data_IF_382475955857
#
_entry.id   IF_382475955857
#
_cell.length_a   1.000
_cell.length_b   1.000
_cell.length_c   1.000
_cell.angle_alpha   90.00
_cell.angle_beta   90.00
_cell.angle_gamma   90.00
#
_symmetry.space_group_name_H-M   'P 1'
#
loop_
_entity.id
_entity.type
_entity.pdbx_description
1 polymer ?
#
# COMPACT_ATOMS: atom_id res chain seq x y z
N UNK A 1 0.31 23.47 -2.88
CA UNK A 1 0.48 21.56 -2.11
C UNK A 1 1.71 21.15 -3.06
N UNK A 2 2.55 20.87 -2.37
CA UNK A 2 4.38 20.21 -3.41
C UNK A 2 3.73 18.90 -3.94
N UNK A 3 3.89 18.62 -5.12
CA UNK A 3 3.56 17.72 -5.97
C UNK A 3 5.13 17.54 -7.04
N UNK A 4 5.78 16.05 -7.11
CA UNK A 4 6.59 15.71 -7.88
C UNK A 4 6.66 15.90 -9.21
N UNK A 5 5.24 16.26 -10.05
CA UNK A 5 5.07 16.30 -11.30
C UNK A 5 3.95 17.74 -11.25
N UNK A 6 4.54 18.39 -11.79
CA UNK A 6 4.03 19.89 -12.17
C UNK A 6 2.93 19.59 -13.24
N UNK A 7 2.07 20.60 -13.41
CA UNK A 7 1.35 20.50 -15.13
C UNK A 7 1.84 20.79 -15.82
N UNK A 8 2.06 20.28 -17.18
CA UNK A 8 2.80 20.96 -17.99
C UNK A 8 1.83 21.55 -19.32
N UNK A 9 1.67 22.60 -19.80
CA UNK A 9 0.70 22.28 -20.89
C UNK A 9 0.94 21.61 -22.57
N UNK A 10 2.25 21.30 -22.44
CA UNK A 10 2.62 20.09 -23.56
C UNK A 10 3.95 19.01 -23.04
N UNK A 11 4.08 18.18 -24.24
CA UNK A 11 5.39 17.31 -23.56
C UNK A 11 6.36 17.84 -24.24
N UNK A 12 6.60 18.30 -25.20
CA UNK A 12 7.66 19.91 -25.30
C UNK A 12 8.09 20.32 -23.89
N UNK A 13 6.76 20.92 -23.23
CA UNK A 13 7.08 21.82 -22.37
C UNK A 13 7.65 20.66 -21.06
N UNK A 14 6.88 20.04 -20.89
CA UNK A 14 7.57 18.81 -19.89
C UNK A 14 9.15 18.24 -19.95
N UNK A 15 9.07 17.68 -21.15
CA UNK A 15 10.50 17.48 -21.45
C UNK A 15 11.89 18.85 -21.24
N UNK A 16 11.35 19.63 -21.48
CA UNK A 16 12.52 20.77 -21.23
C UNK A 16 12.47 21.54 -19.82
N UNK A 17 11.56 21.00 -19.11
CA UNK A 17 11.30 21.95 -17.66
C UNK A 17 11.10 20.94 -17.03
N UNK A 18 10.93 19.52 -17.02
CA UNK A 18 11.16 18.93 -15.69
C UNK A 18 12.51 18.32 -14.98
N UNK A 19 12.45 18.71 -14.38
CA UNK A 19 13.23 18.30 -13.25
C UNK A 19 13.53 16.94 -11.76
N UNK A 20 13.95 16.39 -11.34
CA UNK A 20 13.94 16.02 -10.15
C UNK A 20 14.15 16.83 -9.02
N UNK A 21 13.06 17.64 -8.47
CA UNK A 21 13.06 18.31 -7.66
C UNK A 21 12.66 17.72 -5.84
N UNK A 22 13.97 16.90 -5.42
CA UNK A 22 13.63 16.27 -4.54
C UNK A 22 13.81 17.32 -2.97
N UNK A 23 12.57 17.25 -2.23
CA UNK A 23 13.21 17.67 -0.73
C UNK A 23 14.17 17.18 0.09
N UNK A 24 14.66 18.16 0.83
CA UNK A 24 16.01 18.03 1.36
C UNK A 24 15.29 16.94 2.69
N UNK A 25 14.50 16.92 3.22
CA UNK A 25 13.88 16.35 4.19
C UNK A 25 12.71 16.00 3.53
N UNK A 26 12.34 14.59 3.78
CA UNK A 26 11.40 13.52 2.96
C UNK A 26 11.03 12.47 3.83
N UNK A 27 9.76 12.54 4.73
CA UNK A 27 9.11 11.50 4.80
C UNK A 27 8.04 10.77 3.87
N UNK A 28 7.64 9.80 3.47
CA UNK A 28 6.71 9.36 2.29
C UNK A 28 5.38 8.94 3.54
N UNK A 29 5.40 8.92 4.88
CA UNK A 29 3.92 9.19 5.82
C UNK A 29 3.60 10.18 5.86
N UNK A 30 4.25 11.14 6.17
CA UNK A 30 3.59 12.89 5.60
C UNK A 30 3.66 13.34 4.53
N UNK A 31 4.15 13.06 3.86
CA UNK A 31 3.96 13.67 2.42
C UNK A 31 2.43 12.93 2.06
N UNK A 32 2.56 11.71 2.28
CA UNK A 32 0.88 10.75 1.64
C UNK A 32 -0.09 11.38 2.34
N UNK A 33 -0.30 11.55 3.93
CA UNK A 33 -0.88 12.21 4.66
C UNK A 33 -1.27 13.63 5.87
N UNK A 34 -0.76 14.27 5.34
CA UNK A 34 -0.36 15.21 6.30
C UNK A 34 -0.33 16.63 5.39
N UNK A 35 -0.11 16.67 4.16
CA UNK A 35 -0.08 17.70 3.81
C UNK A 35 -1.66 18.19 3.00
N UNK A 36 -2.57 16.79 3.07
CA UNK A 36 -3.86 17.50 2.40
C UNK A 36 -5.35 17.43 3.19
N UNK A 37 -6.09 17.87 3.30
CA UNK A 37 -7.20 17.89 3.98
C UNK A 37 -7.49 16.44 5.16
N UNK A 38 -7.42 16.64 6.46
CA UNK A 38 -7.67 15.76 7.12
C UNK A 38 -9.09 14.93 7.29
N UNK A 39 -10.05 15.61 6.66
CA UNK A 39 -11.42 15.18 6.58
C UNK A 39 -11.78 14.91 5.39
N UNK A 40 -11.36 14.80 4.28
CA UNK A 40 -10.60 13.86 3.15
C UNK A 40 -10.65 13.07 2.60
N UNK A 41 -11.47 12.04 2.16
CA UNK A 41 -11.73 10.82 2.20
C UNK A 41 -10.59 10.33 1.44
N UNK A 42 -9.80 9.28 2.11
CA UNK A 42 -8.49 8.87 1.47
C UNK A 42 -8.70 7.05 0.89
N UNK A 43 -9.30 6.66 1.79
CA UNK A 43 -9.56 5.30 1.93
C UNK A 43 -11.58 4.66 1.80
N UNK A 44 -11.62 3.83 0.99
CA UNK A 44 -13.11 3.36 1.02
C UNK A 44 -12.82 1.69 0.67
N UNK A 45 -13.42 0.88 2.29
CA UNK A 45 -12.85 0.08 2.10
C UNK A 45 -14.39 -0.85 2.19
N UNK A 46 -14.22 -2.13 1.59
CA UNK A 46 -15.25 -2.71 1.36
C UNK A 46 -15.18 -3.65 1.52
N UNK A 47 -15.23 -5.05 2.55
CA UNK A 47 -14.69 -5.90 3.09
C UNK A 47 -15.80 -7.24 2.36
N UNK A 48 -15.67 -8.50 2.73
CA UNK A 48 -16.19 -9.69 1.64
C UNK A 48 -17.43 -10.08 2.44
N UNK A 49 -18.09 -9.53 3.68
CA UNK A 49 -19.41 -9.21 3.47
C UNK A 49 -20.41 -8.35 2.96
N UNK A 50 -19.74 -7.12 2.55
CA UNK A 50 -20.14 -6.22 1.81
C UNK A 50 -20.25 -4.93 2.21
N UNK A 51 -19.54 -4.90 3.83
CA UNK A 51 -19.57 -3.80 4.65
C UNK A 51 -18.62 -2.93 3.99
N UNK A 52 -18.80 -1.48 3.81
CA UNK A 52 -18.28 -0.39 3.29
C UNK A 52 -18.09 0.69 4.46
N UNK A 53 -16.53 0.80 4.46
CA UNK A 53 -16.39 2.04 5.70
C UNK A 53 -15.46 2.99 4.87
N UNK A 54 -15.28 4.21 4.82
CA UNK A 54 -14.61 5.16 4.82
C UNK A 54 -13.63 5.95 5.94
N UNK A 55 -12.34 6.01 5.15
CA UNK A 55 -11.48 6.56 5.85
C UNK A 55 -10.89 7.89 5.60
N UNK A 56 -10.87 8.83 6.22
CA UNK A 56 -9.86 10.23 5.84
C UNK A 56 -8.19 10.13 5.97
N UNK A 57 -7.69 11.33 5.08
CA UNK A 57 -6.23 10.91 5.62
C UNK A 57 -5.99 11.17 6.73
N UNK A 58 -6.67 12.01 7.52
CA UNK A 58 -6.87 12.34 9.20
C UNK A 58 -6.72 10.93 10.29
N UNK A 59 -7.88 10.03 9.45
CA UNK A 59 -7.71 8.77 10.01
C UNK A 59 -6.58 8.44 10.37
N UNK A 60 -5.97 8.03 8.91
CA UNK A 60 -4.99 7.57 8.50
C UNK A 60 -3.48 7.91 8.93
N UNK A 61 -3.12 9.16 9.37
CA UNK A 61 -2.04 9.91 9.88
C UNK A 61 -2.27 9.51 11.49
N UNK A 62 -3.58 9.51 11.98
CA UNK A 62 -3.76 9.29 13.55
C UNK A 62 -3.69 7.55 13.74
N UNK A 63 -4.32 7.20 13.07
CA UNK A 63 -3.91 5.32 13.38
C UNK A 63 -2.35 4.76 13.10
N UNK A 64 -1.62 5.48 12.02
CA UNK A 64 -0.18 5.73 11.79
C UNK A 64 0.79 5.65 12.81
N UNK A 65 -0.09 7.64 12.99
CA UNK A 65 1.03 7.53 14.56
C UNK A 65 1.03 6.71 15.82
N UNK A 66 0.08 6.29 15.90
CA UNK A 66 -0.78 5.28 17.68
C UNK A 66 0.12 3.87 17.05
N UNK A 67 -0.03 3.35 15.80
CA UNK A 67 0.89 1.99 15.41
C UNK A 67 2.30 2.62 15.78
N UNK A 68 3.14 3.55 15.12
CA UNK A 68 3.96 3.84 14.93
C UNK A 68 4.76 4.19 16.54
N UNK A 69 4.11 4.81 17.13
CA UNK A 69 4.39 4.49 18.95
C UNK A 69 4.32 3.30 19.20
N UNK A 70 3.25 2.23 19.69
CA UNK A 70 3.47 0.64 19.90
C UNK A 70 4.22 0.25 19.31
N UNK A 71 4.97 0.17 17.98
CA UNK A 71 5.92 -0.61 17.21
C UNK A 71 7.18 0.07 18.20
N UNK A 72 7.43 1.30 18.29
CA UNK A 72 8.32 1.98 19.12
C UNK A 72 8.44 1.12 20.52
N UNK A 73 7.33 1.01 21.50
CA UNK A 73 7.23 0.60 22.14
C UNK A 73 7.50 -0.73 22.37
N UNK A 74 7.21 -1.77 21.62
CA UNK A 74 7.99 -2.91 21.36
C UNK A 74 9.61 -3.05 21.10
N UNK A 75 9.82 -1.86 21.12
CA UNK A 75 11.33 -1.91 21.13
C UNK A 75 11.79 -2.19 18.96
N UNK A 76 10.94 -1.68 18.31
CA UNK A 76 11.85 -1.12 16.76
C UNK A 76 12.28 -0.20 16.59
N UNK A 77 12.98 -0.04 16.02
CA UNK A 77 13.89 0.99 16.33
C UNK A 77 14.05 1.41 14.58
N UNK A 78 14.29 2.89 14.01
CA UNK A 78 14.64 3.25 13.11
C UNK A 78 15.78 2.46 12.50
N UNK A 79 15.46 1.80 10.99
CA UNK A 79 15.97 1.38 10.63
C UNK A 79 15.75 -0.53 10.33
N UNK A 80 14.91 -0.98 11.65
CA UNK A 80 14.72 -2.46 11.82
C UNK A 80 13.65 -2.49 10.38
N UNK A 81 13.18 -3.95 9.90
CA UNK A 81 12.64 -4.25 9.20
C UNK A 81 11.29 -4.99 9.91
N UNK A 82 10.12 -4.13 9.00
CA UNK A 82 8.57 -4.88 9.57
C UNK A 82 8.15 -5.26 8.29
N UNK A 83 7.76 -6.35 8.19
CA UNK A 83 6.70 -7.05 7.10
C UNK A 83 5.36 -6.80 7.38
N UNK A 84 4.47 -6.62 5.99
CA UNK A 84 3.42 -6.37 6.20
C UNK A 84 2.79 -7.28 4.87
N UNK A 85 1.83 -8.89 5.87
CA UNK A 85 1.60 -9.61 5.23
C UNK A 85 -0.27 -9.70 5.41
N UNK A 86 -0.61 -8.20 4.68
CA UNK A 86 -1.98 -7.86 4.82
C UNK A 86 -3.04 -7.33 3.42
N UNK A 87 -4.13 -8.03 3.21
CA UNK A 87 -4.35 -7.91 1.43
C UNK A 87 -4.84 -6.16 1.59
N UNK A 88 -6.03 -6.12 0.67
CA UNK A 88 -6.06 -4.61 0.51
C UNK A 88 -7.49 -4.56 1.52
N UNK A 89 -7.01 -3.53 2.84
CA UNK A 89 -7.64 -3.68 3.69
C UNK A 89 -7.22 -2.56 4.44
N UNK A 90 -7.50 -1.62 5.27
CA UNK A 90 -7.56 -0.27 5.98
C UNK A 90 -5.77 -0.79 6.28
N UNK A 91 -5.85 -1.74 7.73
CA UNK A 91 -4.56 -1.91 8.19
C UNK A 91 -2.94 -1.92 7.24
N UNK A 92 -3.33 -2.35 5.61
CA UNK A 92 -2.75 -2.54 5.11
C UNK A 92 -1.28 -0.93 4.83
N UNK A 93 -2.07 0.46 4.27
CA UNK A 93 -1.89 1.43 4.65
C UNK A 93 -1.26 1.90 5.86
N UNK A 94 -2.02 1.68 6.54
CA UNK A 94 -1.64 2.06 8.33
C UNK A 94 -0.57 1.46 8.98
N UNK A 95 0.20 0.19 8.52
CA UNK A 95 1.34 -0.49 8.55
C UNK A 95 2.09 0.26 7.92
N UNK A 96 2.45 0.52 7.03
CA UNK A 96 3.31 0.94 5.94
C UNK A 96 3.54 2.43 6.28
N UNK A 97 2.77 3.09 6.52
CA UNK A 97 2.94 4.66 7.36
C UNK A 97 3.31 5.05 8.35
N UNK A 98 2.78 3.87 9.21
CA UNK A 98 3.65 3.63 10.82
C UNK A 98 5.09 3.16 10.47
N UNK A 99 5.48 2.32 9.88
CA UNK A 99 7.06 2.07 9.78
C UNK A 99 7.68 3.00 9.05
N UNK A 100 7.03 3.57 8.41
CA UNK A 100 8.17 5.24 8.10
C UNK A 100 8.28 6.52 8.70
N UNK A 101 7.32 6.41 9.19
CA UNK A 101 6.96 7.36 10.53
C UNK A 101 7.79 7.43 11.83
N UNK A 102 8.39 5.97 11.98
CA UNK A 102 9.32 5.38 12.67
C UNK A 102 10.60 5.14 12.46
N UNK A 103 10.52 5.69 10.93
CA UNK A 103 11.66 5.12 10.00
C UNK A 103 11.88 3.68 10.01
N UNK A 104 11.67 2.80 10.39
CA UNK A 104 11.59 1.40 9.95
C UNK A 104 11.46 1.20 8.13
N UNK A 105 12.32 -0.40 7.92
CA UNK A 105 11.59 -0.53 6.28
C UNK A 105 10.60 -1.16 6.37
N UNK A 106 9.78 -1.21 5.35
CA UNK A 106 8.82 -2.04 5.18
C UNK A 106 9.02 -3.15 4.10
N UNK A 107 8.56 -3.94 4.76
CA UNK A 107 8.73 -5.59 3.89
C UNK A 107 7.12 -5.80 3.10
N UNK A 108 6.73 -5.61 2.27
CA UNK A 108 5.29 -5.78 1.58
C UNK A 108 5.50 -7.12 1.42
N UNK A 109 4.80 -8.35 1.36
CA UNK A 109 4.48 -9.74 1.27
C UNK A 109 3.09 -9.94 0.82
N UNK A 110 2.65 -10.60 0.08
CA UNK A 110 1.38 -11.57 -0.06
C UNK A 110 1.14 -12.26 0.95
N UNK A 111 -0.38 -12.10 0.69
CA UNK A 111 -0.73 -13.32 1.76
C UNK A 111 -0.94 -14.79 0.85
N UNK A 112 -0.85 -14.34 -0.51
CA UNK A 112 -0.70 -16.17 -1.10
C UNK A 112 0.35 -16.79 -1.13
N UNK A 113 1.29 -16.17 -0.15
CA UNK A 113 2.56 -16.96 0.31
C UNK A 113 2.19 -18.17 1.51
N UNK A 114 2.51 -19.20 0.95
CA UNK A 114 2.58 -20.06 1.73
C UNK A 114 3.82 -20.19 2.41
N UNK A 115 4.01 -21.00 3.58
CA UNK A 115 5.08 -21.08 4.63
C UNK A 115 6.36 -21.22 3.94
N UNK A 116 6.83 -21.51 3.30
CA UNK A 116 8.07 -22.05 2.56
C UNK A 116 8.88 -20.52 1.78
N UNK A 117 7.66 -19.94 1.68
CA UNK A 117 7.88 -18.25 0.90
C UNK A 117 7.74 -17.10 1.96
N UNK A 118 6.99 -17.72 2.88
CA UNK A 118 7.21 -16.39 3.94
C UNK A 118 8.35 -16.76 4.84
N UNK A 119 8.70 -18.04 5.11
CA UNK A 119 10.22 -18.23 5.96
C UNK A 119 10.88 -17.60 5.33
N UNK A 120 11.24 -17.67 3.83
CA UNK A 120 12.32 -17.20 3.40
C UNK A 120 12.45 -15.78 3.18
N UNK A 121 11.55 -14.98 3.31
CA UNK A 121 11.54 -13.71 3.44
C UNK A 121 11.67 -13.21 4.37
N UNK A 122 11.03 -13.94 5.56
CA UNK A 122 11.01 -13.01 6.99
C UNK A 122 12.79 -13.28 7.41
N UNK A 123 13.31 -14.36 6.98
CA UNK A 123 14.61 -14.86 7.54
C UNK A 123 15.68 -13.95 7.05
N UNK A 124 15.60 -13.79 5.63
CA UNK A 124 16.57 -13.10 4.53
C UNK A 124 16.24 -11.16 4.97
N UNK A 125 15.41 -11.11 5.06
CA UNK A 125 15.15 -9.15 5.21
C UNK A 125 15.77 -9.21 7.11
N UNK A 126 15.37 -10.13 7.64
CA UNK A 126 15.70 -10.23 8.90
C UNK A 126 14.44 -9.52 9.54
N UNK A 127 13.17 -9.86 9.45
CA UNK A 127 12.24 -8.71 9.77
C UNK A 127 11.90 -9.07 11.22
N UNK A 128 11.47 -8.25 12.49
CA UNK A 128 11.61 -7.87 13.38
C UNK A 128 10.43 -8.10 14.46
N UNK A 129 9.53 -7.79 13.16
CA UNK A 129 8.07 -7.87 13.34
C UNK A 129 7.02 -8.05 11.94
N UNK A 130 5.89 -8.81 11.86
CA UNK A 130 5.02 -8.75 11.30
C UNK A 130 4.02 -7.73 11.61
N UNK A 131 2.99 -7.45 10.54
CA UNK A 131 1.81 -6.97 10.71
C UNK A 131 1.06 -8.12 9.44
N UNK A 132 0.28 -9.08 10.36
CA UNK A 132 -0.31 -10.19 9.54
C UNK A 132 -2.04 -10.36 9.95
N UNK A 133 -2.40 -10.49 8.58
CA UNK A 133 -3.86 -10.92 8.48
C UNK A 133 -4.05 -12.27 9.16
N UNK A 134 -5.01 -12.45 9.60
CA UNK A 134 -5.37 -13.90 10.35
C UNK A 134 -5.31 -15.05 9.39
N UNK A 135 -5.81 -14.91 8.37
CA UNK A 135 -5.50 -15.85 7.10
C UNK A 135 -4.31 -15.98 6.76
N UNK A 136 -3.19 -15.60 7.32
CA UNK A 136 -1.95 -16.41 7.17
C UNK A 136 -1.41 -16.43 8.17
N UNK A 137 -1.58 -16.13 9.62
CA UNK A 137 -1.30 -16.69 11.28
C UNK A 137 -0.48 -17.97 11.26
N UNK A 138 -1.67 -18.84 10.88
CA UNK A 138 -0.77 -20.37 11.05
C UNK A 138 0.43 -20.81 10.45
N UNK A 139 0.63 -19.80 8.59
CA UNK A 139 1.39 -20.17 8.05
C UNK A 139 3.06 -19.45 9.04
N UNK A 140 2.80 -17.95 9.67
CA UNK A 140 4.15 -17.74 10.04
C UNK A 140 4.53 -18.30 11.10
N UNK A 141 3.01 -18.86 12.24
CA UNK A 141 3.56 -18.91 13.89
C UNK A 141 4.51 -20.83 13.55
N UNK A 142 4.40 -21.26 12.41
CA UNK A 142 4.89 -22.19 11.41
C UNK A 142 6.41 -22.05 11.93
N UNK A 143 6.78 -21.02 10.73
CA UNK A 143 7.89 -21.08 10.35
C UNK A 143 8.99 -19.83 11.39
N UNK A 144 8.17 -19.24 12.58
CA UNK A 144 8.89 -18.38 13.57
C UNK A 144 10.26 -18.95 14.26
N UNK A 145 10.55 -20.19 14.43
CA UNK A 145 11.40 -20.29 14.52
C UNK A 145 12.55 -20.20 13.83
N UNK A 146 12.45 -20.31 12.62
CA UNK A 146 13.55 -20.51 11.73
C UNK A 146 13.33 -18.86 11.13
N UNK A 147 12.69 -17.62 11.83
CA UNK A 147 13.00 -16.64 11.63
C UNK A 147 13.70 -16.24 12.78
N UNK A 148 14.84 -15.94 13.33
CA UNK A 148 15.72 -15.88 14.44
C UNK A 148 15.31 -14.10 14.86
N UNK A 149 15.52 -13.27 13.95
CA UNK A 149 15.08 -12.42 14.32
C UNK A 149 13.45 -11.30 14.18
N UNK A 150 12.39 -12.72 14.35
CA UNK A 150 11.25 -11.97 14.21
C UNK A 150 10.40 -12.48 15.84
N UNK A 151 10.57 -10.97 16.16
CA UNK A 151 10.17 -11.02 17.83
C UNK A 151 8.33 -11.05 17.79
N UNK A 152 8.06 -10.17 17.25
CA UNK A 152 6.97 -9.72 17.23
C UNK A 152 5.90 -10.20 16.15
N UNK A 153 4.77 -10.55 16.19
CA UNK A 153 3.88 -11.01 15.24
C UNK A 153 2.42 -10.00 15.92
N UNK A 154 1.97 -9.17 14.92
CA UNK A 154 0.74 -8.04 14.84
C UNK A 154 -0.30 -8.78 14.07
N UNK A 155 -1.39 -9.31 14.78
CA UNK A 155 -2.62 -9.92 14.08
C UNK A 155 -3.48 -8.84 13.84
N UNK A 156 -4.52 -8.56 12.78
CA UNK A 156 -5.23 -7.75 12.49
C UNK A 156 -6.99 -8.35 13.23
N UNK A 157 -7.62 -7.32 13.99
CA UNK A 157 -8.20 -7.50 14.62
C UNK A 157 -8.67 -6.92 15.92
N UNK A 158 -9.33 -6.68 16.89
CA UNK A 158 -9.91 -6.01 18.16
C UNK A 158 -8.82 -7.62 19.40
N UNK A 159 -8.56 -8.91 19.27
CA UNK A 159 -7.96 -9.36 19.81
C UNK A 159 -6.79 -10.40 19.05
N UNK A 160 -6.23 -10.97 19.72
CA UNK A 160 -4.89 -11.91 19.01
C UNK A 160 -4.76 -13.30 19.73
N UNK A 161 -3.98 -14.37 19.31
CA UNK A 161 -4.21 -15.60 19.84
C UNK A 161 -2.54 -15.83 20.20
N UNK A 162 -2.20 -16.22 21.25
CA UNK A 162 -1.12 -16.41 22.07
C UNK A 162 -0.26 -15.63 22.43
N UNK A 163 0.61 -15.19 21.80
CA UNK A 163 2.14 -13.99 22.05
C UNK A 163 1.61 -13.03 21.06
N UNK A 164 0.48 -13.02 19.98
CA UNK A 164 0.72 -11.92 19.21
C UNK A 164 -0.05 -10.98 19.74
N UNK A 165 -0.01 -9.84 19.19
CA UNK A 165 -0.38 -8.73 19.54
C UNK A 165 -1.82 -8.46 18.73
N UNK A 166 -2.81 -7.80 19.06
CA UNK A 166 -3.80 -7.24 18.34
C UNK A 166 -3.74 -6.34 17.93
N UNK A 167 -4.09 -5.49 16.26
CA UNK A 167 -3.68 -4.60 15.93
C UNK A 167 -4.29 -3.49 15.94
N UNK A 168 -5.79 -3.97 16.42
CA UNK A 168 -6.40 -2.38 16.61
C UNK A 168 -6.18 -2.14 18.42
N UNK A 169 -6.13 -3.08 19.04
CA UNK A 169 -5.12 -2.80 20.58
C UNK A 169 -4.31 -1.63 20.20
N UNK A 170 -3.11 -2.00 20.06
CA UNK A 170 -1.97 -1.30 19.56
C UNK A 170 -2.00 0.40 18.94
N UNK A 171 -3.25 0.34 17.32
CA UNK A 171 -3.38 1.23 16.77
C UNK A 171 -4.42 2.07 17.72
N UNK A 172 -5.23 1.94 18.54
CA UNK A 172 -5.78 2.48 19.79
C UNK A 172 -5.30 2.93 21.20
N UNK A 173 -4.26 2.89 21.13
CA UNK A 173 -3.51 2.53 22.81
C UNK A 173 -2.94 3.29 22.91
N UNK A 174 -2.20 4.19 22.16
CA UNK A 174 -1.81 5.28 22.24
C UNK A 174 -2.20 6.40 21.60
N UNK A 175 -1.96 7.81 22.41
CA UNK A 175 -2.08 9.34 21.48
C UNK A 175 -1.65 9.69 20.22
N UNK A 176 -2.43 10.17 19.33
CA UNK A 176 -1.93 10.70 18.14
C UNK A 176 -0.97 11.55 18.60
N UNK A 177 0.14 11.91 17.56
CA UNK A 177 0.80 12.82 17.34
C UNK A 177 2.34 12.23 17.48
N UNK A 178 2.60 11.16 16.89
CA UNK A 178 4.17 10.54 16.92
C UNK A 178 4.76 11.39 16.09
N UNK A 179 6.10 12.02 16.48
CA UNK A 179 7.13 12.63 15.90
C UNK A 179 7.91 11.56 15.00
N UNK A 180 7.76 12.20 13.80
CA UNK A 180 8.05 11.39 12.70
C UNK A 180 9.35 11.25 12.45
N UNK A 181 10.03 10.36 12.78
CA UNK A 181 11.46 10.09 12.04
C UNK A 181 12.04 10.69 10.97
N UNK A 182 13.20 11.90 11.31
CA UNK A 182 13.72 13.05 10.12
C UNK A 182 14.81 11.67 9.61
N UNK A 183 13.78 12.14 8.06
CA UNK A 183 14.33 11.25 7.27
C UNK A 183 14.55 12.25 5.89
N UNK A 184 15.58 11.36 4.63
CA UNK A 184 15.60 12.57 3.10
C UNK A 184 15.26 11.17 2.14
N UNK A 185 14.79 12.06 1.05
CA UNK A 185 14.70 10.88 0.00
C UNK A 185 15.82 9.69 -0.06
N UNK A 186 16.66 9.57 0.36
CA UNK A 186 18.05 8.47 0.38
C UNK A 186 17.64 7.61 1.76
N UNK A 187 16.82 7.62 2.59
CA UNK A 187 16.37 6.99 3.93
C UNK A 187 15.74 5.51 3.15
N UNK A 188 16.33 4.59 3.46
CA UNK A 188 15.81 2.84 3.18
C UNK A 188 14.08 3.24 3.58
N UNK A 189 13.36 3.04 3.19
CA UNK A 189 12.02 2.30 2.85
C UNK A 189 11.18 1.26 2.92
N UNK A 190 11.38 0.56 1.87
CA UNK A 190 11.30 -0.62 1.76
C UNK A 190 12.12 -1.78 1.33
N UNK A 191 12.59 -3.32 1.50
CA UNK A 191 12.52 -4.20 0.80
C UNK A 191 11.73 -5.08 -0.03
N UNK A 192 11.65 -5.08 -1.35
CA UNK A 192 10.84 -5.31 -2.78
C UNK A 192 11.32 -7.01 -2.78
N UNK A 193 11.20 -7.99 -2.70
CA UNK A 193 11.00 -9.42 -3.63
C UNK A 193 10.86 -9.38 -4.78
N UNK A 194 11.63 -9.42 -5.97
CA UNK A 194 11.66 -10.02 -7.29
C UNK A 194 11.90 -11.19 -7.67
N UNK A 195 11.41 -12.08 -8.56
CA UNK A 195 11.41 -13.21 -8.86
C UNK A 195 13.50 -13.47 -9.78
N UNK A 196 14.11 -13.81 -9.00
CA UNK A 196 15.84 -13.53 -9.72
C UNK A 196 15.57 -14.24 -11.21
N UNK A 197 15.86 -13.97 -11.94
CA UNK A 197 15.94 -14.84 -13.44
C UNK A 197 16.63 -15.88 -12.96
N UNK A 198 17.83 -16.33 -11.88
CA UNK A 198 18.51 -17.49 -11.87
C UNK A 198 18.61 -17.11 -9.98
N UNK A 199 17.72 -18.61 -9.29
CA UNK A 199 18.09 -18.49 -8.23
C UNK A 199 16.74 -18.13 -7.03
N UNK A 200 16.95 -18.37 -6.07
CA UNK A 200 15.52 -17.77 -4.82
C UNK A 200 15.22 -16.07 -5.37
N UNK A 201 14.19 -15.64 -4.82
CA UNK A 201 13.73 -14.37 -4.67
C UNK A 201 14.79 -13.97 -3.80
N UNK A 202 15.20 -12.47 -4.74
CA UNK A 202 16.06 -11.53 -4.22
C UNK A 202 15.32 -10.12 -3.76
N UNK A 203 15.64 -10.12 -2.23
CA UNK A 203 15.23 -8.29 -2.05
C UNK A 203 15.91 -7.10 -2.16
N UNK A 204 14.94 -6.46 -2.73
CA UNK A 204 16.03 -4.79 -3.66
C UNK A 204 15.06 -4.16 -2.39
N UNK A 205 16.54 -3.34 -1.83
CA UNK A 205 16.05 -2.24 -0.77
C UNK A 205 15.78 -1.23 -1.77
N UNK A 206 14.91 -0.67 -1.16
CA UNK A 206 14.56 0.70 -1.72
C UNK A 206 14.67 2.02 -0.91
N UNK A 207 14.99 3.52 -1.47
CA UNK A 207 14.62 4.69 -0.59
C UNK A 207 13.39 5.52 -0.35
N UNK A 208 13.52 6.33 0.47
CA UNK A 208 11.86 7.07 0.10
C UNK A 208 12.13 7.57 -1.11
N UNK A 209 13.04 8.00 -1.99
CA UNK A 209 12.78 8.43 -3.22
C UNK A 209 11.95 7.43 -4.38
N UNK A 210 11.95 6.11 -4.00
CA UNK A 210 11.10 5.44 -4.78
C UNK A 210 9.34 5.75 -5.39
N UNK A 211 9.10 6.11 -3.92
CA UNK A 211 7.48 6.64 -3.87
C UNK A 211 7.43 7.87 -4.95
N UNK A 212 8.22 8.64 -4.73
CA UNK A 212 7.97 9.89 -5.51
C UNK A 212 8.33 9.45 -6.92
N UNK A 213 9.09 8.61 -7.40
CA UNK A 213 9.37 7.87 -8.62
C UNK A 213 7.85 7.26 -9.03
N UNK A 214 7.45 6.57 -8.25
CA UNK A 214 6.16 6.31 -9.04
C UNK A 214 4.81 7.16 -8.93
N UNK A 215 5.19 7.74 -7.87
CA UNK A 215 3.70 9.12 -7.95
C UNK A 215 4.00 10.17 -9.43
N UNK A 216 5.05 10.48 -9.95
CA UNK A 216 5.66 10.65 -11.09
C UNK A 216 4.85 9.56 -12.19
N UNK A 217 5.46 8.46 -12.16
CA UNK A 217 4.87 7.57 -13.38
C UNK A 217 3.21 7.79 -12.90
N UNK A 218 2.53 7.49 -11.94
CA UNK A 218 1.45 7.16 -11.91
C UNK A 218 0.72 8.79 -12.24
N UNK A 219 1.36 9.63 -12.19
CA UNK A 219 0.88 11.02 -13.03
C UNK A 219 0.80 10.97 -14.33
N UNK A 220 1.32 9.92 -14.59
CA UNK A 220 1.76 10.20 -16.78
C UNK A 220 0.50 9.05 -17.04
N UNK A 221 0.48 7.97 -16.67
CA UNK A 221 -0.20 6.73 -16.78
C UNK A 221 -1.91 7.00 -16.16
N UNK A 222 -1.74 7.65 -15.61
CA UNK A 222 -3.59 8.09 -15.29
C UNK A 222 -3.97 9.84 -15.71
N UNK A 223 -3.47 9.81 -16.99
CA UNK A 223 -3.38 11.39 -17.90
C UNK A 223 -3.69 12.45 -16.89
N UNK A 224 -3.02 12.36 -15.97
CA UNK A 224 -2.58 14.18 -15.01
C UNK A 224 -3.41 13.81 -14.50
N UNK A 225 -4.59 13.47 -13.85
CA UNK A 225 -6.09 13.77 -13.31
C UNK A 225 -5.94 12.66 -11.97
N UNK A 226 -4.76 12.43 -11.77
CA UNK A 226 -4.80 11.57 -10.19
C UNK A 226 -5.59 12.39 -8.83
N UNK A 227 -5.90 13.47 -8.78
CA UNK A 227 -6.10 14.26 -7.70
C UNK A 227 -7.79 14.32 -7.32
N UNK A 228 -8.69 14.10 -8.04
CA UNK A 228 -9.50 13.72 -7.67
C UNK A 228 -10.66 12.50 -8.14
N UNK A 229 -9.59 11.49 -8.53
CA UNK A 229 -9.54 10.29 -8.89
C UNK A 229 -10.13 9.41 -7.52
N UNK A 230 -10.88 8.36 -7.69
CA UNK A 230 -11.13 7.34 -6.97
C UNK A 230 -10.65 6.23 -7.86
N UNK A 231 -9.62 5.46 -7.05
CA UNK A 231 -8.08 4.76 -7.63
C UNK A 231 -8.66 3.11 -7.51
N UNK A 232 -8.67 2.53 -8.31
CA UNK A 232 -8.90 1.27 -7.94
C UNK A 232 -7.73 -0.46 -8.71
N UNK A 233 -7.21 -0.70 -8.49
CA UNK A 233 -6.71 -1.97 -8.68
C UNK A 233 -6.88 -3.47 -8.15
N UNK A 234 -7.29 -4.36 -9.50
CA UNK A 234 -7.14 -5.99 -8.79
C UNK A 234 -5.77 -6.54 -8.60
N UNK A 235 -4.82 -5.65 -8.63
CA UNK A 235 -3.83 -6.04 -8.60
C UNK A 235 -3.55 -6.09 -6.23
N UNK A 236 -2.43 -7.22 -6.34
CA UNK A 236 -2.59 -7.12 -4.55
C UNK A 236 -1.63 -6.13 -4.28
N UNK A 237 -1.62 -5.41 -2.90
CA UNK A 237 -0.55 -4.08 -3.03
C UNK A 237 0.40 -4.50 -2.23
N UNK A 238 1.02 -6.14 -2.47
CA UNK A 238 2.48 -6.73 -2.16
C UNK A 238 3.36 -6.12 -3.18
N UNK A 239 2.56 -6.03 -4.80
CA UNK A 239 3.34 -5.53 -5.50
C UNK A 239 3.27 -3.94 -5.92
N UNK A 240 4.86 -3.98 -6.30
CA UNK A 240 5.11 -2.10 -6.76
C UNK A 240 4.11 -1.66 -7.44
N UNK A 241 3.85 -2.29 -8.32
CA UNK A 241 2.45 -1.31 -9.33
C UNK A 241 1.56 -1.26 -8.82
N UNK A 242 0.68 -1.68 -7.41
CA UNK A 242 -0.05 -1.95 -6.80
C UNK A 242 -0.25 -1.08 -6.15
N UNK A 243 0.96 -1.28 -4.64
CA UNK A 243 1.19 -0.71 -3.75
C UNK A 243 1.89 0.90 -3.89
N UNK A 244 3.08 1.09 -5.07
CA UNK A 244 3.39 2.59 -4.98
C UNK A 244 2.79 3.32 -6.25
N UNK A 245 2.29 2.77 -7.16
CA UNK A 245 1.55 3.01 -8.38
C UNK A 245 0.11 3.31 -8.04
N UNK A 246 -0.95 2.73 -7.66
CA UNK A 246 -2.14 3.35 -7.45
C UNK A 246 -2.12 3.55 -6.10
N UNK A 247 -2.22 2.94 -4.85
CA UNK A 247 -2.20 3.09 -3.66
C UNK A 247 -1.18 4.47 -2.82
N UNK A 248 0.00 4.60 -2.98
CA UNK A 248 0.58 5.74 -2.66
C UNK A 248 0.66 6.99 -3.30
N UNK A 249 0.92 6.31 -4.44
CA UNK A 249 0.96 7.52 -5.73
C UNK A 249 -0.77 8.13 -5.63
N UNK A 250 -1.63 7.55 -5.56
CA UNK A 250 -3.20 8.17 -5.18
C UNK A 250 -3.22 9.17 -3.90
N UNK A 251 -2.07 8.40 -2.75
CA UNK A 251 -2.26 9.52 -1.41
C UNK A 251 -1.43 10.76 -1.94
N UNK A 252 -0.36 10.57 -2.41
CA UNK A 252 0.78 11.78 -2.82
C UNK A 252 -0.45 13.08 -3.50
N UNK A 253 -1.09 12.48 -4.30
CA UNK A 253 -2.08 13.45 -5.07
C UNK A 253 -3.27 14.04 -4.22
N UNK A 254 -3.88 13.12 -3.47
CA UNK A 254 -4.89 13.19 -2.58
C UNK A 254 -6.01 12.66 -3.23
N UNK A 255 -5.79 11.57 -3.74
CA UNK A 255 -7.03 10.79 -4.14
C UNK A 255 -7.52 10.07 -3.38
N UNK A 256 -8.30 9.51 -3.83
CA UNK A 256 -9.29 8.11 -3.15
C UNK A 256 -9.06 6.80 -3.60
N UNK A 257 -8.46 6.09 -2.50
CA UNK A 257 -8.39 4.10 -3.31
C UNK A 257 -9.44 3.93 -2.37
N UNK A 258 -9.91 2.60 -3.43
CA UNK A 258 -10.89 1.57 -3.08
C UNK A 258 -9.99 0.31 -3.10
N UNK A 259 -10.15 0.01 -1.44
CA UNK A 259 -9.98 -1.16 -0.69
C UNK A 259 -11.16 -2.48 -0.91
N UNK A 260 -10.50 -3.48 -1.64
CA UNK A 260 -11.22 -4.51 -2.18
C UNK A 260 -10.63 -6.01 -1.75
N UNK A 261 -10.64 -6.44 -0.60
CA UNK A 261 -9.87 -7.86 -0.63
C UNK A 261 -10.69 -8.98 -1.41
N UNK A 262 -9.94 -9.73 -1.87
CA UNK A 262 -11.10 -10.98 -2.87
C UNK A 262 -10.26 -12.32 -2.29
N UNK A 263 -10.56 -13.58 -2.55
CA UNK A 263 -10.11 -13.96 -2.94
C UNK A 263 -9.77 -14.65 -4.29
N UNK A 264 -10.83 -14.86 -5.40
CA UNK A 264 -11.00 -14.98 -6.91
C UNK A 264 -11.32 -13.61 -7.64
N UNK A 265 -10.71 -13.34 -8.79
CA UNK A 265 -11.50 -12.20 -9.77
C UNK A 265 -12.46 -12.99 -10.37
N UNK A 266 -13.50 -12.10 -9.95
CA UNK A 266 -14.63 -12.57 -10.58
C UNK A 266 -15.22 -10.77 -11.41
N UNK A 267 -15.30 -11.11 -12.71
CA UNK A 267 -15.49 -9.58 -13.03
C UNK A 267 -16.71 -9.26 -13.58
N UNK A 268 -17.61 -10.07 -12.89
CA UNK A 268 -19.27 -9.26 -12.39
C UNK A 268 -19.30 -8.44 -11.52
N UNK A 269 -18.14 -8.92 -10.60
CA UNK A 269 -18.39 -8.27 -9.43
C UNK A 269 -17.08 -7.25 -9.47
N UNK A 270 -16.39 -6.84 -10.46
CA UNK A 270 -15.37 -5.61 -10.87
C UNK A 270 -16.64 -4.89 -11.06
N UNK A 271 -17.19 -5.23 -12.07
CA UNK A 271 -17.95 -3.81 -12.88
C UNK A 271 -19.15 -3.38 -11.80
N UNK A 272 -19.22 -4.40 -10.64
CA UNK A 272 -20.34 -3.60 -9.63
C UNK A 272 -19.91 -3.03 -8.59
N UNK A 273 -18.65 -3.28 -8.62
CA UNK A 273 -18.23 -2.49 -7.01
C UNK A 273 -17.56 -1.55 -7.91
N UNK A 274 -16.89 -1.16 -9.06
CA UNK A 274 -16.67 -0.32 -10.06
C UNK A 274 -17.48 0.78 -9.99
N UNK A 275 -18.64 0.58 -10.63
CA UNK A 275 -20.05 1.54 -10.62
C UNK A 275 -20.43 1.72 -9.18
N UNK A 276 -20.25 1.13 -7.90
CA UNK A 276 -20.58 1.48 -7.10
C UNK A 276 -20.34 2.31 -6.21
N UNK A 277 -18.90 2.29 -6.33
CA UNK A 277 -18.06 3.09 -5.72
C UNK A 277 -16.97 4.45 -6.30
N UNK A 278 -18.08 4.33 -8.22
CA UNK A 278 -17.49 5.57 -8.75
C UNK A 278 -15.99 5.28 -9.33
N UNK A 279 -15.62 4.27 -9.45
CA UNK A 279 -13.91 4.44 -9.68
C UNK A 279 -13.91 4.90 -11.25
N UNK A 280 -12.76 6.16 -11.12
CA UNK A 280 -12.81 7.01 -12.04
C UNK A 280 -11.58 6.42 -13.02
N UNK A 281 -10.48 6.07 -11.88
CA UNK A 281 -9.13 5.37 -12.90
C UNK A 281 -8.95 4.11 -12.47
N UNK A 282 -8.24 2.81 -13.02
CA UNK A 282 -7.62 1.59 -12.71
C UNK A 282 -6.60 1.69 -13.41
N UNK A 283 -5.40 0.26 -12.55
CA UNK A 283 -4.39 -0.10 -13.20
C UNK A 283 -4.85 -1.75 -13.26
N UNK A 284 -4.73 -2.07 -14.06
CA UNK A 284 -5.55 -3.47 -14.62
C UNK A 284 -4.82 -4.06 -15.36
N UNK A 285 -3.90 -5.35 -14.59
CA UNK A 285 -3.30 -6.47 -15.51
C UNK A 285 -3.39 -7.22 -16.93
N UNK A 286 -3.16 -7.53 -18.07
CA UNK A 286 -3.15 -7.99 -18.91
C UNK A 286 -4.60 -9.27 -18.74
N UNK A 287 -4.26 -10.12 -18.10
CA UNK A 287 -4.92 -10.77 -17.20
C UNK A 287 -6.42 -10.83 -16.33
N UNK A 288 -6.46 -9.90 -16.15
CA UNK A 288 -7.49 -9.10 -15.36
C UNK A 288 -8.61 -8.67 -16.53
N UNK A 289 -8.25 -7.70 -17.95
CA UNK A 289 -8.58 -6.99 -18.67
C UNK A 289 -9.50 -7.86 -19.54
N UNK A 290 -8.47 -9.25 -20.00
CA UNK A 290 -9.11 -10.43 -20.78
C UNK A 290 -10.07 -11.05 -20.08
N UNK A 291 -10.15 -10.91 -18.69
CA UNK A 291 -11.57 -11.97 -18.08
C UNK A 291 -12.92 -10.79 -18.08
N UNK A 292 -12.35 -9.13 -17.95
CA UNK A 292 -13.59 -8.62 -18.13
C UNK A 292 -14.27 -8.33 -19.13
N UNK A 293 -13.25 -8.30 -20.62
CA UNK A 293 -14.03 -8.51 -22.07
C UNK A 293 -14.90 -9.33 -22.17
N UNK A 294 -14.98 -10.45 -21.17
CA UNK A 294 -16.07 -11.73 -21.35
C UNK A 294 -16.72 -11.58 -20.92
N UNK A 295 -17.29 -10.67 -20.08
CA UNK A 295 -18.84 -9.78 -19.76
C UNK A 295 -19.51 -9.02 -20.86
N UNK A 296 -20.99 -9.28 -20.99
CA UNK A 296 -21.33 -9.18 -22.60
C UNK A 296 -21.84 -7.25 -21.65
N UNK A 297 -22.09 -6.71 -22.73
CA UNK A 297 -22.30 -4.81 -22.94
C UNK A 297 -22.39 -4.42 -21.17
N UNK A 298 -21.15 -4.45 -20.97
CA UNK A 298 -21.10 -3.71 -19.78
C UNK A 298 -21.24 -2.43 -19.62
N UNK A 299 -21.56 -1.37 -20.30
CA UNK A 299 -21.64 -0.12 -20.23
C UNK A 299 -23.59 0.14 -20.40
N UNK A 300 -24.02 -0.76 -21.01
CA UNK A 300 -25.71 -1.25 -20.52
C UNK A 300 -26.07 -1.84 -19.18
N UNK A 301 -24.78 -2.49 -18.71
CA UNK A 301 -25.21 -3.10 -16.99
C UNK A 301 -25.49 -2.23 -16.11
N UNK A 302 -24.03 -1.75 -16.39
CA UNK A 302 -23.30 -0.76 -14.71
C UNK A 302 -23.15 0.66 -15.18
N UNK A 303 -23.85 1.44 -14.26
CA UNK A 303 -23.03 2.65 -14.57
C UNK A 303 -21.05 3.63 -13.87
N UNK A 304 -21.00 2.65 -14.82
CA UNK A 304 -19.51 3.21 -14.83
C UNK A 304 -18.79 4.53 -14.80
N UNK A 305 -17.96 5.10 -14.16
CA UNK A 305 -17.41 6.17 -14.12
C UNK A 305 -16.12 6.06 -14.19
N UNK A 306 -15.51 5.47 -15.42
CA UNK A 306 -14.47 4.83 -15.14
C UNK A 306 -14.33 6.03 -16.69
N UNK A 307 -13.06 6.46 -16.40
CA UNK A 307 -12.24 7.61 -17.21
C UNK A 307 -10.87 7.16 -17.49
N UNK A 308 -10.11 6.57 -17.06
CA UNK A 308 -8.83 6.26 -17.77
C UNK A 308 -8.46 4.75 -16.87
N UNK A 309 -7.74 4.06 -17.83
CA UNK A 309 -7.64 2.67 -17.64
C UNK A 309 -6.03 2.64 -17.63
N UNK A 310 -5.06 2.09 -17.02
CA UNK A 310 -3.54 1.83 -17.61
C UNK A 310 -3.52 0.52 -16.94
N UNK A 311 -2.55 -0.14 -17.72
CA UNK A 311 -2.32 -1.89 -17.90
C UNK A 311 -0.59 -2.49 -18.38
N UNK A 312 -0.27 -2.70 -17.57
CA UNK A 312 1.07 -3.34 -17.99
C UNK A 312 1.62 -4.47 -17.35
N UNK A 313 2.39 -5.25 -17.41
CA UNK A 313 3.22 -6.39 -17.17
C UNK A 313 3.01 -7.81 -17.84
N UNK A 314 2.48 -7.99 -19.02
CA UNK A 314 2.13 -8.74 -20.04
C UNK A 314 1.87 -8.05 -21.27
N UNK A 315 2.13 -8.95 -22.18
CA UNK A 315 1.87 -8.60 -23.73
C UNK A 315 0.56 -8.72 -24.43
#
# INVERSE_FOLDING_TARGET
MWQIMPAYDSLDAAREGFAWELPDDYNPAVDFVRKHDPERTALIAEADDGTVSTHSYGDLDRRSDRLAAALSGLGIDPGDRVAVVVPQKPANPIAHLANWKLGAVSVPLTVLFGPEALEYRLADSGAKAVVADPGVRDDIDAVRESCPALDHVIELGDSAAGEAHAFEALASASEPGFESHASTPETPSAIMYTSGSTGPPKGVLHSHALWLGRAAAAYNYFDQEVAEATLWTPADWAWGAALGGTLFAGFHYGATVLAWPREEFDPEAVFERMARHDVTHSFLPPTALRMLMGVDDPADRYDLSLETLAAAGEP
#
